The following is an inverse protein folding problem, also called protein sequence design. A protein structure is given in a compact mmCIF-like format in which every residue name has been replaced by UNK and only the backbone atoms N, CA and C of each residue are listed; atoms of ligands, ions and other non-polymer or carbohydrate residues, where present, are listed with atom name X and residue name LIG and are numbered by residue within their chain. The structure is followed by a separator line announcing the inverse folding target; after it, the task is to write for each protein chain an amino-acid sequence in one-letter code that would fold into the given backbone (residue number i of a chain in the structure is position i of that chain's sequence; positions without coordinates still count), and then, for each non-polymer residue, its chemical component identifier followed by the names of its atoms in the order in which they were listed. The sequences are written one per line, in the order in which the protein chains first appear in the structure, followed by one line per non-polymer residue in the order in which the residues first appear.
data_IF_514851904106
#
_entry.id   IF_514851904106
#
_cell.length_a   1.000
_cell.length_b   1.000
_cell.length_c   1.000
_cell.angle_alpha   90.00
_cell.angle_beta   90.00
_cell.angle_gamma   90.00
#
_symmetry.space_group_name_H-M   'P 1'
#
loop_
_entity.id
_entity.type
_entity.pdbx_description
1 polymer ?
#
# COMPACT_ATOMS: atom_id res chain seq x y z
N UNK A 1 33.29 -7.54 48.42
CA UNK A 1 31.97 -7.89 48.58
C UNK A 1 31.84 -7.56 46.69
N UNK A 2 31.35 -8.27 46.00
CA UNK A 2 31.34 -8.00 44.28
C UNK A 2 30.05 -7.58 44.30
N UNK A 3 30.06 -6.70 43.42
CA UNK A 3 28.54 -5.95 42.90
C UNK A 3 28.08 -7.17 42.25
N UNK A 4 27.03 -7.82 42.09
CA UNK A 4 26.18 -8.21 41.00
C UNK A 4 25.96 -7.34 39.98
N UNK A 5 25.75 -7.51 38.53
CA UNK A 5 25.59 -6.89 37.06
C UNK A 5 24.23 -7.34 37.38
N UNK A 6 22.88 -6.89 36.66
CA UNK A 6 21.74 -6.86 36.72
C UNK A 6 21.73 -7.99 35.46
N UNK A 7 21.42 -9.18 34.93
CA UNK A 7 21.40 -9.21 33.89
C UNK A 7 20.54 -9.62 32.70
N UNK A 8 20.27 -9.18 31.71
CA UNK A 8 19.36 -9.06 30.70
C UNK A 8 18.05 -10.16 30.71
N UNK A 9 17.24 -9.71 30.68
CA UNK A 9 15.97 -10.44 30.39
C UNK A 9 15.21 -10.46 29.48
N UNK A 10 14.71 -11.26 29.00
CA UNK A 10 14.03 -11.68 28.26
C UNK A 10 12.29 -10.37 28.04
N UNK A 11 12.07 -9.26 27.16
CA UNK A 11 11.18 -8.66 26.96
C UNK A 11 9.64 -9.48 27.15
N UNK A 12 9.35 -10.27 26.50
CA UNK A 12 8.24 -11.30 26.25
C UNK A 12 7.92 -12.05 27.61
N UNK A 13 8.95 -12.64 28.21
CA UNK A 13 8.79 -13.62 29.38
C UNK A 13 9.02 -13.83 30.63
N UNK A 14 10.18 -12.71 31.09
CA UNK A 14 11.21 -11.87 32.14
C UNK A 14 12.49 -12.95 32.46
N UNK A 15 12.70 -14.23 31.87
CA UNK A 15 13.49 -14.92 32.11
C UNK A 15 14.87 -14.43 31.22
N UNK A 16 15.86 -14.81 32.05
CA UNK A 16 17.21 -14.63 31.37
C UNK A 16 17.30 -14.96 30.33
N UNK A 17 18.18 -14.33 29.47
CA UNK A 17 18.29 -14.47 27.70
C UNK A 17 19.49 -15.41 27.64
N UNK A 18 20.48 -15.67 28.60
CA UNK A 18 21.28 -17.28 28.34
C UNK A 18 20.29 -18.09 29.02
N UNK A 19 19.22 -18.41 29.22
CA UNK A 19 18.53 -19.92 30.04
C UNK A 19 17.83 -20.35 28.94
N UNK A 20 17.89 -21.77 28.44
CA UNK A 20 17.18 -22.17 27.53
C UNK A 20 15.87 -23.08 27.93
N UNK A 21 15.46 -22.01 29.42
CA UNK A 21 13.91 -22.47 29.55
C UNK A 21 13.25 -21.33 29.85
N UNK A 22 12.84 -21.19 28.28
CA UNK A 22 11.85 -20.30 27.42
C UNK A 22 10.79 -21.02 27.78
N UNK A 23 9.46 -20.28 28.00
CA UNK A 23 8.21 -20.85 28.26
C UNK A 23 7.61 -21.06 26.75
N UNK A 24 7.06 -22.45 26.88
CA UNK A 24 6.25 -23.07 25.22
C UNK A 24 5.72 -22.05 24.68
N UNK A 25 4.97 -21.16 25.12
CA UNK A 25 4.43 -20.01 24.03
C UNK A 25 5.00 -18.33 23.77
N UNK A 26 6.17 -18.78 24.40
CA UNK A 26 7.87 -17.33 23.92
C UNK A 26 7.50 -17.71 22.56
N UNK A 27 7.48 -16.50 21.61
CA UNK A 27 8.39 -16.36 20.33
C UNK A 27 9.23 -16.88 19.98
N UNK A 28 9.76 -16.51 21.45
CA UNK A 28 11.96 -16.44 20.62
C UNK A 28 12.12 -18.31 21.20
N UNK A 29 11.55 -19.22 21.55
CA UNK A 29 11.99 -20.13 22.22
C UNK A 29 12.61 -20.67 21.10
N UNK A 30 12.09 -20.60 19.84
CA UNK A 30 12.74 -21.81 18.61
C UNK A 30 14.14 -21.37 17.78
N UNK A 31 14.54 -20.21 18.43
CA UNK A 31 15.97 -19.64 17.47
C UNK A 31 17.32 -20.26 18.79
N UNK A 32 17.12 -21.14 19.97
CA UNK A 32 18.39 -21.48 20.31
C UNK A 32 18.78 -22.88 20.36
N UNK A 33 18.18 -23.02 19.53
CA UNK A 33 19.33 -24.39 18.62
C UNK A 33 20.12 -24.65 17.68
N UNK A 34 20.95 -24.25 17.75
CA UNK A 34 21.86 -25.23 16.05
C UNK A 34 23.47 -24.40 16.26
N UNK A 35 23.81 -23.71 16.91
CA UNK A 35 24.96 -23.31 16.58
C UNK A 35 26.17 -24.94 16.83
N UNK A 36 26.55 -25.05 15.31
CA UNK A 36 27.63 -26.21 15.07
C UNK A 36 27.27 -27.39 14.35
N UNK A 37 27.22 -27.26 13.05
CA UNK A 37 27.73 -28.00 12.08
C UNK A 37 27.78 -26.89 10.69
N UNK A 38 29.32 -27.34 10.11
CA UNK A 38 29.68 -26.79 8.85
C UNK A 38 28.88 -28.14 7.70
N UNK A 39 28.17 -27.02 7.12
CA UNK A 39 27.88 -26.90 5.62
C UNK A 39 28.94 -26.83 4.68
N UNK A 40 29.39 -27.59 4.33
CA UNK A 40 30.58 -27.38 3.46
C UNK A 40 29.61 -26.87 2.24
N UNK A 41 28.85 -26.42 1.79
CA UNK A 41 28.04 -25.98 0.52
C UNK A 41 29.23 -25.47 -0.70
N UNK A 42 29.77 -26.06 -1.63
CA UNK A 42 30.14 -25.25 -2.59
C UNK A 42 29.22 -24.60 -3.40
N UNK A 43 29.26 -23.00 -3.74
CA UNK A 43 27.90 -22.18 -4.37
C UNK A 43 29.07 -20.83 -4.27
N UNK A 44 29.79 -20.35 -5.35
CA UNK A 44 30.44 -19.30 -5.61
C UNK A 44 30.87 -18.07 -4.83
N UNK A 45 31.26 -17.95 -3.49
CA UNK A 45 31.72 -17.29 -3.25
C UNK A 45 32.66 -16.02 -3.97
N UNK A 46 32.12 -15.08 -4.40
CA UNK A 46 32.32 -13.38 -4.49
C UNK A 46 30.98 -12.66 -4.44
N UNK A 47 30.84 -12.57 -3.18
CA UNK A 47 30.73 -10.86 -2.80
C UNK A 47 31.64 -10.27 -2.41
N UNK A 48 31.85 -9.51 -3.49
CA UNK A 48 32.80 -8.50 -3.33
C UNK A 48 33.01 -7.49 -2.15
N UNK A 49 33.48 -7.21 -1.83
CA UNK A 49 33.82 -6.49 -0.81
C UNK A 49 33.11 -4.98 -1.13
N UNK A 50 32.62 -4.42 -2.56
CA UNK A 50 32.09 -3.27 -3.20
C UNK A 50 30.82 -3.81 -2.49
N UNK A 51 30.24 -4.51 -2.66
CA UNK A 51 28.80 -4.96 -2.17
C UNK A 51 28.43 -4.72 -0.71
N UNK A 52 29.42 -5.11 -0.21
CA UNK A 52 28.93 -4.37 1.52
C UNK A 52 29.47 -3.22 2.04
N UNK A 53 30.46 -2.67 1.27
CA UNK A 53 30.73 -0.83 1.26
C UNK A 53 29.64 -0.55 0.33
N UNK A 54 28.46 -0.57 -0.40
CA UNK A 54 28.01 0.18 -1.31
C UNK A 54 26.22 0.19 0.08
N UNK A 55 26.56 -1.08 0.39
CA UNK A 55 25.67 -1.45 1.71
C UNK A 55 25.37 -0.23 2.75
N UNK A 56 26.64 0.07 3.24
CA UNK A 56 27.01 0.94 4.30
C UNK A 56 26.76 2.38 4.03
N UNK A 57 27.19 2.90 2.53
CA UNK A 57 27.03 3.66 1.89
C UNK A 57 25.46 4.26 2.13
N UNK A 58 24.83 3.63 1.65
CA UNK A 58 23.27 4.20 1.76
C UNK A 58 22.27 3.74 3.15
N UNK A 59 22.63 3.30 3.98
CA UNK A 59 22.60 2.84 5.52
C UNK A 59 23.01 4.69 6.01
N UNK A 60 24.52 4.92 5.84
CA UNK A 60 25.13 5.70 6.31
C UNK A 60 23.88 7.47 5.72
N UNK A 61 23.83 7.42 4.52
CA UNK A 61 22.96 8.61 4.44
C UNK A 61 21.54 8.59 4.69
N UNK A 62 20.83 7.63 5.03
CA UNK A 62 20.07 7.01 5.08
C UNK A 62 19.91 7.98 7.04
N UNK A 63 20.17 7.32 7.77
CA UNK A 63 20.68 7.94 8.78
C UNK A 63 21.04 9.49 9.52
N UNK A 64 22.07 9.75 8.55
CA UNK A 64 22.40 11.04 8.78
C UNK A 64 21.38 12.35 8.23
N UNK A 65 21.56 11.72 6.79
CA UNK A 65 20.51 12.94 5.93
C UNK A 65 19.29 12.96 5.37
N UNK A 66 18.99 11.74 5.45
CA UNK A 66 17.71 11.52 4.91
C UNK A 66 16.60 11.47 6.05
N UNK A 67 16.42 10.23 7.11
CA UNK A 67 15.58 10.23 8.17
C UNK A 67 15.52 11.98 8.80
N UNK A 68 17.08 12.60 8.95
CA UNK A 68 16.68 13.71 10.40
C UNK A 68 16.04 14.91 9.28
N UNK A 69 15.69 14.91 7.63
CA UNK A 69 15.44 16.06 7.28
C UNK A 69 13.91 15.76 6.78
N UNK A 70 13.44 14.11 7.08
CA UNK A 70 12.52 14.10 6.78
C UNK A 70 11.44 14.00 8.16
N UNK A 71 12.40 14.08 9.28
CA UNK A 71 11.53 14.28 10.96
C UNK A 71 11.14 12.59 11.28
N UNK A 72 11.80 11.60 11.06
CA UNK A 72 11.26 10.69 11.42
C UNK A 72 12.85 9.21 11.69
N UNK A 73 13.82 10.48 12.68
CA UNK A 73 14.61 9.73 13.71
C UNK A 73 14.14 9.18 14.86
N UNK A 74 14.89 8.54 15.57
CA UNK A 74 14.40 8.15 16.82
C UNK A 74 14.50 9.36 17.82
N UNK A 75 14.90 10.20 17.59
CA UNK A 75 14.98 11.52 18.83
C UNK A 75 13.61 12.14 18.11
N UNK A 76 13.21 12.03 17.23
CA UNK A 76 10.86 12.30 16.79
C UNK A 76 10.25 11.18 17.13
N UNK A 77 10.59 10.20 16.95
CA UNK A 77 9.87 9.24 17.82
C UNK A 77 9.97 9.55 19.18
N UNK A 78 10.68 9.65 19.89
CA UNK A 78 10.78 9.42 21.26
C UNK A 78 9.81 10.73 21.95
N UNK A 79 10.32 12.10 20.80
CA UNK A 79 9.87 13.48 20.89
C UNK A 79 8.02 13.26 20.55
N UNK A 80 7.55 12.85 19.63
CA UNK A 80 5.85 12.45 19.30
C UNK A 80 5.23 11.60 20.56
N UNK A 81 6.16 10.70 20.88
CA UNK A 81 5.17 9.74 21.79
C UNK A 81 5.03 10.65 23.09
N UNK A 82 6.25 11.40 23.83
CA UNK A 82 6.11 11.72 25.16
C UNK A 82 5.25 13.10 24.50
N UNK A 83 4.94 13.77 23.77
CA UNK A 83 3.91 14.68 23.61
C UNK A 83 2.33 14.10 23.10
N UNK A 84 2.09 12.91 22.67
CA UNK A 84 0.74 12.39 22.63
C UNK A 84 0.07 12.20 24.33
N UNK A 85 -1.08 12.23 24.08
CA UNK A 85 -2.01 12.24 24.89
C UNK A 85 -3.23 11.16 24.19
N UNK A 86 -2.50 10.22 25.40
CA UNK A 86 -3.94 8.25 25.24
C UNK A 86 -4.85 8.31 26.00
N UNK A 87 -5.24 9.58 26.91
CA UNK A 87 -6.38 8.87 28.07
C UNK A 87 -7.16 8.76 27.45
N UNK A 88 -7.60 9.47 26.13
CA UNK A 88 -8.93 9.22 25.63
C UNK A 88 -9.15 8.71 24.27
N UNK A 89 -7.68 7.61 24.08
CA UNK A 89 -7.53 7.53 22.39
C UNK A 89 -7.46 5.77 22.15
N UNK A 90 -8.61 5.34 21.70
CA UNK A 90 -8.43 3.95 21.65
C UNK A 90 -6.66 3.14 21.50
N UNK A 91 -6.87 2.48 22.07
CA UNK A 91 -5.71 1.49 21.82
C UNK A 91 -4.71 1.16 20.41
N UNK A 92 -5.69 0.90 19.93
CA UNK A 92 -4.69 0.61 18.54
C UNK A 92 -3.72 2.08 17.84
N UNK A 93 -4.43 3.45 17.87
CA UNK A 93 -3.83 4.44 17.78
C UNK A 93 -2.72 4.49 18.80
N UNK A 94 -2.12 4.09 19.94
CA UNK A 94 -1.23 3.82 20.61
C UNK A 94 0.00 3.22 19.77
N UNK A 95 -1.24 2.30 19.87
CA UNK A 95 -0.28 1.06 19.23
C UNK A 95 0.33 1.27 17.92
N UNK A 96 -0.44 1.89 16.89
CA UNK A 96 0.05 2.63 15.62
C UNK A 96 1.19 3.71 15.54
N UNK A 97 1.12 4.46 16.97
CA UNK A 97 1.87 5.49 16.67
C UNK A 97 3.42 5.21 17.31
N UNK A 98 3.52 4.00 18.32
CA UNK A 98 4.78 3.69 18.74
C UNK A 98 5.09 2.90 17.67
N UNK A 99 4.80 2.18 16.96
CA UNK A 99 5.53 1.27 15.49
C UNK A 99 5.52 2.15 14.17
N UNK A 100 4.68 3.14 13.95
CA UNK A 100 4.84 3.52 13.17
C UNK A 100 6.28 4.35 12.07
N UNK A 101 6.91 4.89 13.33
CA UNK A 101 8.40 5.51 13.23
C UNK A 101 9.37 4.45 12.32
N UNK A 102 9.17 3.07 12.86
CA UNK A 102 9.75 2.27 12.40
C UNK A 102 9.68 1.73 10.97
N UNK A 103 8.29 1.45 10.94
CA UNK A 103 7.12 1.21 9.57
C UNK A 103 7.62 1.90 8.35
N UNK A 104 7.78 3.77 8.37
CA UNK A 104 8.29 4.19 7.43
C UNK A 104 9.61 3.99 6.90
N UNK A 105 10.38 3.76 8.31
CA UNK A 105 11.57 4.03 8.02
C UNK A 105 11.77 2.84 7.06
N UNK A 106 11.77 1.85 8.07
CA UNK A 106 11.52 0.19 6.52
C UNK A 106 11.25 0.73 5.44
N UNK A 107 9.85 1.25 5.16
CA UNK A 107 9.38 1.54 4.02
C UNK A 107 10.46 2.55 3.07
N UNK A 108 10.78 3.46 3.35
CA UNK A 108 12.11 4.02 2.65
C UNK A 108 13.15 3.33 2.45
N UNK A 109 13.30 2.81 3.66
CA UNK A 109 15.00 1.87 3.44
C UNK A 109 14.73 0.94 2.05
N UNK A 110 13.45 0.74 2.07
CA UNK A 110 12.98 -0.50 1.13
C UNK A 110 13.23 0.04 -0.27
N UNK A 111 12.61 1.26 -0.40
CA UNK A 111 12.20 2.03 -1.33
C UNK A 111 13.69 2.30 -2.32
N UNK A 112 14.94 3.26 -1.50
CA UNK A 112 15.84 3.43 -1.58
C UNK A 112 16.48 2.45 -2.25
N UNK A 113 17.05 1.27 -1.39
CA UNK A 113 17.31 -0.29 -1.59
C UNK A 113 16.42 -0.81 -3.32
N UNK A 114 15.54 -0.37 -3.55
CA UNK A 114 14.94 -0.99 -5.21
C UNK A 114 15.54 0.19 -5.88
N UNK A 115 14.82 1.40 -6.02
CA UNK A 115 15.64 2.31 -7.24
C UNK A 115 16.81 2.52 -6.97
N UNK A 116 17.39 2.86 -6.17
CA UNK A 116 18.96 3.19 -6.28
C UNK A 116 19.68 2.02 -6.52
N UNK A 117 19.54 0.63 -5.29
CA UNK A 117 20.73 -0.41 -5.65
C UNK A 117 20.64 -1.22 -6.23
N UNK A 118 18.99 -1.82 -6.32
CA UNK A 118 18.36 -2.87 -6.96
C UNK A 118 18.53 -2.54 -8.64
N UNK A 119 18.08 -1.40 -9.18
CA UNK A 119 17.69 -0.78 -9.99
C UNK A 119 16.41 -1.55 -10.87
N UNK A 120 15.56 -0.60 -11.20
CA UNK A 120 14.45 -0.99 -12.07
C UNK A 120 14.54 -1.89 -13.49
N UNK A 121 14.08 -2.67 -14.29
CA UNK A 121 14.19 -3.54 -15.17
C UNK A 121 13.56 -2.29 -16.22
N UNK A 122 14.69 -2.09 -17.61
CA UNK A 122 13.84 -0.94 -18.53
C UNK A 122 13.00 -2.33 -19.02
N UNK A 123 12.25 -2.68 -19.20
CA UNK A 123 11.33 -3.50 -19.74
C UNK A 123 10.70 -3.22 -20.85
N UNK A 124 10.09 -1.44 -20.93
CA UNK A 124 10.03 -0.65 -22.83
C UNK A 124 11.28 -1.09 -23.57
N UNK A 125 12.45 -0.94 -23.55
CA UNK A 125 13.95 -0.85 -24.49
C UNK A 125 14.02 -2.11 -24.29
N UNK A 126 13.94 -2.99 -23.33
CA UNK A 126 13.74 -4.58 -23.55
C UNK A 126 12.99 -5.29 -24.46
N UNK A 127 11.67 -4.75 -24.48
CA UNK A 127 10.56 -5.21 -25.24
C UNK A 127 10.88 -4.67 -27.01
N UNK A 128 11.00 -3.78 -27.12
CA UNK A 128 11.78 -3.14 -28.35
C UNK A 128 12.69 -3.84 -29.10
N UNK A 129 13.75 -3.91 -27.96
CA UNK A 129 14.46 -4.58 -28.48
C UNK A 129 14.57 -6.42 -29.14
N UNK A 130 13.48 -6.89 -28.09
CA UNK A 130 12.86 -8.26 -28.21
C UNK A 130 12.16 -8.42 -29.67
N UNK A 131 11.14 -7.30 -29.99
CA UNK A 131 10.54 -7.57 -30.93
C UNK A 131 11.20 -6.84 -32.52
N UNK A 132 12.42 -6.39 -32.52
CA UNK A 132 13.44 -5.96 -33.14
C UNK A 132 14.29 -7.02 -34.10
N UNK A 133 14.85 -7.73 -32.88
CA UNK A 133 15.63 -9.24 -33.22
C UNK A 133 14.32 -10.34 -33.53
N UNK A 134 13.29 -10.44 -32.67
CA UNK A 134 12.22 -11.25 -33.71
C UNK A 134 12.33 -11.23 -34.83
N UNK A 135 11.64 -10.13 -35.44
CA UNK A 135 11.56 -9.70 -36.93
C UNK A 135 12.49 -9.52 -37.69
N UNK A 136 14.07 -9.67 -37.10
CA UNK A 136 15.16 -10.50 -38.22
C UNK A 136 15.31 -11.68 -37.87
N UNK A 137 15.68 -12.64 -36.95
CA UNK A 137 15.16 -14.05 -36.89
C UNK A 137 14.42 -14.61 -37.37
N UNK A 138 13.06 -14.03 -37.50
CA UNK A 138 11.89 -14.95 -38.41
C UNK A 138 12.42 -14.79 -40.17
N UNK A 139 12.95 -13.17 -40.63
CA UNK A 139 13.10 -13.24 -41.59
C UNK A 139 14.40 -13.82 -42.26
N UNK A 140 15.36 -13.77 -41.20
CA UNK A 140 16.27 -14.80 -41.42
C UNK A 140 16.37 -16.37 -41.86
N UNK A 141 15.61 -16.68 -41.62
CA UNK A 141 14.49 -18.19 -41.32
C UNK A 141 13.48 -18.33 -42.35
N UNK A 142 13.61 -17.10 -42.94
CA UNK A 142 12.40 -16.74 -44.55
C UNK A 142 10.64 -17.19 -43.75
N UNK A 143 10.64 -16.37 -42.69
CA UNK A 143 8.90 -16.71 -42.06
C UNK A 143 8.50 -15.11 -41.58
N UNK A 144 7.69 -14.85 -41.66
CA UNK A 144 7.09 -13.54 -40.94
C UNK A 144 6.39 -13.69 -39.96
N UNK A 145 5.83 -12.46 -39.38
CA UNK A 145 4.64 -12.37 -37.84
C UNK A 145 3.76 -13.23 -37.99
N UNK A 146 3.17 -13.53 -39.08
CA UNK A 146 2.30 -13.70 -39.13
C UNK A 146 1.86 -15.35 -40.01
N UNK A 147 3.10 -15.95 -39.87
CA UNK A 147 3.03 -17.31 -40.34
C UNK A 147 2.91 -18.49 -39.20
N UNK A 148 1.96 -19.57 -39.93
CA UNK A 148 1.95 -20.99 -39.21
C UNK A 148 3.04 -21.57 -39.28
N UNK A 149 4.02 -21.43 -38.44
CA UNK A 149 4.83 -22.26 -37.94
C UNK A 149 4.35 -23.54 -37.21
N UNK A 150 5.04 -24.66 -37.25
CA UNK A 150 5.40 -25.75 -36.65
C UNK A 150 6.07 -25.11 -35.48
N UNK A 151 5.39 -25.80 -33.95
CA UNK A 151 6.44 -25.73 -32.95
C UNK A 151 7.61 -25.01 -33.05
N UNK A 152 8.00 -26.54 -33.37
CA UNK A 152 9.66 -26.93 -33.03
C UNK A 152 10.34 -25.55 -33.32
N UNK A 153 9.99 -24.97 -34.91
CA UNK A 153 10.41 -23.99 -35.31
C UNK A 153 10.30 -22.26 -34.68
N UNK A 154 8.78 -22.47 -34.30
CA UNK A 154 8.62 -21.18 -33.17
C UNK A 154 9.50 -21.19 -31.72
N UNK A 155 9.73 -22.25 -31.47
CA UNK A 155 10.89 -22.54 -30.29
C UNK A 155 12.03 -22.28 -30.49
N UNK A 156 12.99 -22.56 -31.60
CA UNK A 156 14.14 -22.02 -32.06
C UNK A 156 14.15 -20.68 -32.58
N UNK A 157 13.28 -20.36 -33.04
CA UNK A 157 12.96 -18.60 -32.96
C UNK A 157 12.94 -17.72 -31.69
N UNK A 158 12.32 -18.36 -30.70
CA UNK A 158 12.43 -18.21 -29.50
C UNK A 158 13.52 -18.19 -28.59
N UNK A 159 13.91 -19.07 -28.47
CA UNK A 159 15.31 -19.74 -27.84
C UNK A 159 16.30 -18.63 -28.09
N UNK A 160 16.57 -18.55 -29.85
CA UNK A 160 17.51 -17.58 -30.39
C UNK A 160 17.22 -16.27 -30.25
N UNK A 161 15.93 -15.40 -30.15
CA UNK A 161 15.78 -14.52 -29.59
C UNK A 161 15.94 -13.82 -28.10
N UNK A 162 15.42 -15.00 -27.45
CA UNK A 162 16.22 -14.84 -25.94
C UNK A 162 17.63 -14.92 -25.92
N UNK A 163 18.50 -15.64 -26.93
CA UNK A 163 20.19 -15.60 -26.60
C UNK A 163 20.66 -14.30 -27.22
N UNK A 164 19.93 -13.85 -28.26
CA UNK A 164 20.60 -12.53 -28.62
C UNK A 164 19.89 -11.26 -27.67
N UNK A 165 18.86 -11.26 -27.17
CA UNK A 165 17.93 -10.13 -26.86
C UNK A 165 18.95 -10.06 -25.35
N UNK A 166 19.11 -11.07 -24.60
CA UNK A 166 19.83 -11.09 -23.39
C UNK A 166 18.89 -11.11 -22.37
N UNK A 167 19.27 -10.47 -20.79
CA UNK A 167 18.37 -9.80 -19.38
C UNK A 167 17.95 -8.38 -20.03
N UNK A 168 16.79 -8.31 -19.52
CA UNK A 168 16.54 -6.58 -19.62
C UNK A 168 17.68 -5.70 -18.37
N UNK A 169 18.19 -4.83 -19.03
CA UNK A 169 19.18 -4.10 -18.61
C UNK A 169 18.16 -3.00 -17.12
N UNK A 170 19.28 -2.62 -16.19
CA UNK A 170 18.64 -2.27 -15.11
C UNK A 170 18.83 -0.72 -14.84
N UNK A 171 17.96 -0.04 -14.57
CA UNK A 171 17.96 1.26 -14.41
C UNK A 171 18.26 2.14 -12.85
N UNK A 172 19.05 2.47 -12.63
CA UNK A 172 19.43 2.88 -11.32
C UNK A 172 19.38 4.44 -11.17
N UNK A 173 18.85 4.92 -9.92
CA UNK A 173 18.43 5.97 -10.01
C UNK A 173 19.22 6.99 -8.58
N UNK A 174 19.61 8.21 -8.93
CA UNK A 174 20.82 9.23 -7.89
C UNK A 174 19.80 9.08 -6.67
N UNK A 175 20.19 8.63 -5.68
CA UNK A 175 19.56 9.07 -4.36
C UNK A 175 19.31 10.73 -3.56
N UNK A 176 19.98 11.20 -3.84
CA UNK A 176 19.48 12.74 -3.67
C UNK A 176 18.80 13.39 -4.76
N UNK A 177 18.61 13.07 -6.43
CA UNK A 177 17.36 13.54 -7.12
C UNK A 177 15.92 12.07 -6.44
N UNK A 178 16.27 11.23 -6.13
CA UNK A 178 14.66 10.77 -5.10
C UNK A 178 14.25 11.58 -3.90
N UNK A 179 15.16 11.90 -3.18
CA UNK A 179 15.32 12.58 -2.32
C UNK A 179 14.67 13.70 -2.48
N UNK A 180 15.12 14.49 -3.10
CA UNK A 180 14.47 15.92 -3.61
C UNK A 180 12.55 15.75 -4.22
N UNK A 181 12.66 14.70 -5.00
CA UNK A 181 11.23 14.11 -5.67
C UNK A 181 10.02 14.09 -4.05
N UNK A 182 11.12 13.05 -3.33
CA UNK A 182 10.06 12.84 -2.28
C UNK A 182 9.70 13.95 -1.52
N UNK A 183 10.70 14.59 -1.04
CA UNK A 183 10.30 16.36 -0.82
C UNK A 183 9.15 16.92 -1.42
N UNK A 184 9.38 17.35 -2.64
CA UNK A 184 8.35 17.48 -3.35
C UNK A 184 7.40 17.27 -3.34
N UNK A 185 6.79 15.90 -2.89
CA UNK A 185 5.59 15.33 -3.48
C UNK A 185 4.96 15.40 -1.78
N UNK A 186 5.83 14.85 -0.85
CA UNK A 186 5.61 15.30 0.54
C UNK A 186 4.67 17.04 0.84
N UNK A 187 5.67 17.69 0.21
CA UNK A 187 4.95 19.20 0.16
C UNK A 187 3.78 19.05 -0.04
N UNK A 188 3.27 19.06 -1.92
CA UNK A 188 2.46 18.46 -2.24
C UNK A 188 0.77 17.73 -1.23
N UNK A 189 1.15 16.93 -0.65
CA UNK A 189 0.17 16.15 -0.20
C UNK A 189 -0.39 16.36 1.50
N UNK A 190 1.04 17.65 1.84
CA UNK A 190 0.75 17.85 2.95
C UNK A 190 -0.40 19.17 3.28
N UNK A 191 0.12 19.64 1.77
CA UNK A 191 -0.52 20.93 1.61
C UNK A 191 -2.17 20.59 1.48
N UNK A 192 -2.37 19.48 0.27
CA UNK A 192 -3.49 18.85 0.56
C UNK A 192 -3.67 16.95 0.55
N UNK A 193 -4.36 16.72 1.25
CA UNK A 193 -4.45 15.60 1.75
C UNK A 193 -5.61 15.10 2.59
N UNK A 194 -6.66 14.69 1.70
CA UNK A 194 -8.14 14.39 2.58
C UNK A 194 -8.14 12.45 2.56
N UNK A 195 -9.24 11.85 3.94
CA UNK A 195 -9.82 10.80 3.76
C UNK A 195 -10.88 10.61 2.94
N UNK A 196 -11.06 10.03 2.08
CA UNK A 196 -11.85 10.10 1.14
C UNK A 196 -12.04 8.39 1.35
N UNK A 197 -13.72 8.59 0.32
CA UNK A 197 -14.28 6.86 0.76
C UNK A 197 -14.98 6.80 -0.63
N UNK A 198 -14.92 6.20 -1.47
CA UNK A 198 -15.36 5.83 -2.70
C UNK A 198 -16.59 4.73 -2.79
N UNK A 199 -17.88 5.56 -3.21
CA UNK A 199 -19.18 4.71 -3.82
C UNK A 199 -19.76 4.95 -4.98
N UNK A 200 -20.27 3.43 -5.56
CA UNK A 200 -21.21 3.96 -6.92
C UNK A 200 -22.37 4.29 -6.78
N UNK A 201 -22.70 4.57 -7.76
CA UNK A 201 -23.67 5.35 -7.67
C UNK A 201 -25.09 4.56 -7.56
N UNK A 202 -26.29 5.70 -7.15
CA UNK A 202 -27.57 5.25 -7.35
C UNK A 202 -27.92 4.35 -6.01
N UNK A 203 -28.03 3.66 -5.79
CA UNK A 203 -28.64 2.43 -4.25
C UNK A 203 -27.57 2.98 -3.22
N UNK A 204 -26.43 2.67 -3.88
CA UNK A 204 -25.51 2.75 -2.98
C UNK A 204 -25.14 4.17 -1.75
N UNK A 205 -25.23 5.30 -2.73
CA UNK A 205 -24.94 6.55 -2.06
C UNK A 205 -26.60 7.06 -1.64
N UNK A 206 -27.52 6.65 -1.76
CA UNK A 206 -28.38 6.83 -1.66
C UNK A 206 -29.00 6.08 -0.11
N UNK A 207 -28.28 5.08 -0.08
CA UNK A 207 -28.54 4.22 1.13
C UNK A 207 -27.81 4.87 2.39
N UNK A 208 -26.72 5.14 1.97
CA UNK A 208 -25.78 6.23 2.97
C UNK A 208 -26.62 7.60 3.68
N UNK A 209 -26.96 8.07 2.80
CA UNK A 209 -28.20 9.30 3.03
C UNK A 209 -29.55 8.84 4.18
N UNK A 210 -29.91 8.15 3.23
CA UNK A 210 -31.42 7.39 4.45
C UNK A 210 -30.87 7.16 5.38
N UNK A 211 -29.57 6.20 5.97
CA UNK A 211 -29.48 6.14 7.18
C UNK A 211 -28.63 7.11 7.72
N UNK A 212 -28.08 8.43 7.26
CA UNK A 212 -27.22 9.19 7.51
C UNK A 212 -25.76 8.42 8.43
N UNK A 213 -25.65 7.83 8.04
CA UNK A 213 -24.61 6.84 8.34
C UNK A 213 -23.38 6.03 7.36
N UNK A 214 -21.97 5.90 7.59
CA UNK A 214 -21.14 5.15 6.48
C UNK A 214 -21.44 3.84 7.64
N UNK A 215 -21.80 2.85 7.53
CA UNK A 215 -21.70 1.91 8.68
C UNK A 215 -20.92 0.67 7.98
N UNK A 216 -20.06 -0.33 8.78
CA UNK A 216 -18.91 -1.21 8.27
C UNK A 216 -19.76 -2.55 7.80
N UNK A 217 -19.63 -2.68 6.08
CA UNK A 217 -19.97 -4.15 5.36
C UNK A 217 -20.52 -4.63 6.49
N UNK A 218 -20.11 -5.58 6.90
CA UNK A 218 -20.41 -6.80 8.05
C UNK A 218 -21.55 -6.46 8.81
N UNK A 219 -22.37 -4.98 8.92
CA UNK A 219 -23.40 -5.08 9.79
C UNK A 219 -24.82 -4.44 8.89
N UNK A 220 -24.42 -4.80 7.84
CA UNK A 220 -25.36 -5.08 6.53
C UNK A 220 -26.04 -6.27 6.70
N UNK A 221 -27.73 -6.30 6.40
CA UNK A 221 -27.85 -8.25 5.87
C UNK A 221 -27.27 -8.74 4.90
N UNK A 222 -27.31 -10.10 5.25
CA UNK A 222 -26.40 -10.43 4.20
C UNK A 222 -26.87 -11.15 3.09
N UNK A 223 -27.77 -10.63 2.15
CA UNK A 223 -28.51 -10.07 0.88
C UNK A 223 -27.78 -8.79 -0.10
N UNK A 224 -27.80 -8.11 1.10
CA UNK A 224 -27.42 -6.95 1.06
C UNK A 224 -25.33 -6.75 0.61
N UNK A 225 -24.73 -7.73 1.65
CA UNK A 225 -23.52 -7.76 2.04
C UNK A 225 -23.24 -8.74 0.57
N UNK A 226 -24.46 -9.90 -0.04
CA UNK A 226 -23.86 -10.77 -1.21
C UNK A 226 -24.16 -9.57 -2.02
N UNK A 227 -24.45 -9.08 -2.30
CA UNK A 227 -25.07 -7.79 -3.19
C UNK A 227 -23.23 -6.92 -3.57
N UNK A 228 -23.15 -5.91 -2.52
CA UNK A 228 -22.02 -5.68 -2.46
C UNK A 228 -20.70 -6.20 -2.73
N UNK A 229 -20.76 -7.08 -2.46
CA UNK A 229 -19.51 -8.45 -3.05
C UNK A 229 -19.91 -8.28 -4.30
N UNK A 230 -20.51 -8.76 -4.91
CA UNK A 230 -20.85 -9.34 -6.66
C UNK A 230 -20.85 -7.16 -7.55
N UNK A 231 -21.42 -6.23 -6.92
CA UNK A 231 -20.90 -4.95 -7.29
C UNK A 231 -19.26 -4.87 -7.21
N UNK A 232 -18.76 -5.24 -6.72
CA UNK A 232 -16.97 -4.66 -6.64
C UNK A 232 -16.61 -5.98 -8.29
N UNK A 233 -17.61 -5.88 -9.11
CA UNK A 233 -17.73 -5.91 -10.74
C UNK A 233 -17.57 -7.13 -11.56
N UNK A 234 -18.60 -7.66 -11.77
CA UNK A 234 -18.73 -8.85 -12.77
C UNK A 234 -17.40 -9.14 -13.48
N UNK A 235 -16.43 -8.35 -13.64
CA UNK A 235 -15.01 -8.62 -14.06
C UNK A 235 -14.11 -9.18 -12.80
N UNK A 236 -14.15 -9.94 -12.13
CA UNK A 236 -12.86 -10.90 -11.42
C UNK A 236 -11.97 -9.85 -10.72
N UNK A 237 -12.38 -8.48 -10.38
CA UNK A 237 -11.28 -8.12 -9.51
C UNK A 237 -11.76 -8.65 -7.65
N UNK A 238 -12.89 -8.70 -6.89
CA UNK A 238 -12.89 -9.45 -5.31
C UNK A 238 -12.61 -10.69 -5.45
N UNK A 239 -13.04 -11.31 -6.58
CA UNK A 239 -13.10 -13.09 -6.23
C UNK A 239 -11.79 -13.89 -6.91
N UNK A 240 -11.50 -13.79 -7.78
CA UNK A 240 -10.28 -14.61 -8.53
C UNK A 240 -8.93 -13.66 -7.80
N UNK A 241 -8.88 -12.91 -6.99
CA UNK A 241 -7.68 -11.98 -6.68
C UNK A 241 -7.58 -12.62 -5.08
N UNK A 242 -8.69 -13.02 -4.29
CA UNK A 242 -8.37 -13.55 -3.32
C UNK A 242 -8.72 -15.31 -3.19
N UNK A 243 -9.20 -15.76 -4.45
CA UNK A 243 -9.44 -16.85 -4.27
C UNK A 243 -10.47 -18.09 -3.48
N UNK A 244 -11.14 -17.39 -2.63
CA UNK A 244 -11.97 -17.51 -2.13
C UNK A 244 -13.71 -17.15 -2.11
N UNK A 245 -14.34 -18.42 -1.14
CA UNK A 245 -15.52 -18.68 -1.08
C UNK A 245 -16.04 -17.02 0.45
N UNK A 246 -16.94 -16.60 0.21
CA UNK A 246 -17.94 -15.41 1.01
C UNK A 246 -17.12 -15.90 2.63
N UNK A 247 -16.57 -17.02 3.70
CA UNK A 247 -16.12 -17.28 3.90
C UNK A 247 -14.71 -16.72 4.15
N UNK A 248 -13.84 -16.47 3.42
CA UNK A 248 -12.79 -16.15 3.26
C UNK A 248 -12.99 -14.56 3.38
N UNK A 249 -13.50 -13.92 2.72
CA UNK A 249 -13.41 -12.14 3.55
C UNK A 249 -13.71 -12.20 4.81
N UNK A 250 -15.04 -12.25 5.50
CA UNK A 250 -14.83 -12.03 6.71
C UNK A 250 -13.91 -12.74 7.80
N UNK A 251 -13.23 -13.67 7.14
CA UNK A 251 -12.37 -14.42 8.37
C UNK A 251 -10.67 -13.26 8.12
N UNK A 252 -11.05 -13.18 7.00
CA UNK A 252 -9.20 -12.21 6.19
C UNK A 252 -9.77 -10.59 7.11
N UNK A 253 -10.74 -10.33 7.10
CA UNK A 253 -10.97 -9.05 7.46
C UNK A 253 -10.89 -9.07 9.09
N UNK A 254 -11.48 -10.07 9.70
CA UNK A 254 -11.19 -10.46 11.24
C UNK A 254 -10.07 -11.04 11.44
N UNK A 255 -9.03 -11.19 10.82
CA UNK A 255 -7.85 -11.81 11.05
C UNK A 255 -7.01 -10.43 10.85
N UNK A 256 -7.24 -9.61 9.89
CA UNK A 256 -6.96 -8.28 9.82
C UNK A 256 -7.01 -7.10 11.12
N UNK A 257 -8.11 -6.84 11.30
CA UNK A 257 -8.83 -6.41 12.48
C UNK A 257 -8.19 -6.30 13.57
N UNK A 258 -8.05 -7.92 13.90
CA UNK A 258 -7.44 -8.45 15.58
C UNK A 258 -6.00 -8.36 15.45
N UNK A 259 -5.51 -8.64 14.01
CA UNK A 259 -3.73 -8.14 13.73
C UNK A 259 -3.56 -6.62 14.33
N UNK A 260 -4.42 -6.05 13.98
CA UNK A 260 -4.08 -4.09 14.03
C UNK A 260 -4.80 -4.02 15.42
N UNK A 261 -5.30 -4.83 16.02
CA UNK A 261 -5.87 -4.43 17.42
C UNK A 261 -7.04 -3.69 17.09
N UNK A 262 -7.99 -3.42 16.59
CA UNK A 262 -8.99 -3.12 16.55
C UNK A 262 -10.05 -3.52 16.85
N UNK A 263 -10.62 -4.17 17.06
CA UNK A 263 -11.54 -5.57 17.71
C UNK A 263 -11.65 -5.45 19.47
N UNK A 264 -12.20 -4.36 19.72
CA UNK A 264 -12.71 -4.54 20.94
C UNK A 264 -13.93 -4.96 21.32
N UNK A 265 -14.28 -6.12 22.05
CA UNK A 265 -15.71 -6.62 22.73
C UNK A 265 -16.78 -5.89 23.09
N UNK A 266 -17.96 -5.26 21.53
CA UNK A 266 -18.56 -4.59 21.89
C UNK A 266 -18.97 -3.07 21.23
N UNK A 267 -17.26 -2.65 20.37
CA UNK A 267 -17.43 -1.58 19.79
C UNK A 267 -17.28 -1.98 18.31
N UNK A 268 -18.14 -0.91 17.49
CA UNK A 268 -18.34 -0.64 16.09
C UNK A 268 -17.02 -0.75 15.63
N UNK A 269 -17.27 -2.06 14.30
CA UNK A 269 -16.38 -1.79 13.76
C UNK A 269 -15.73 -0.67 12.67
N UNK A 270 -14.45 -1.12 12.25
CA UNK A 270 -13.62 0.48 11.13
C UNK A 270 -14.64 0.53 10.03
N UNK A 271 -14.41 1.92 10.00
CA UNK A 271 -15.02 2.24 8.39
C UNK A 271 -13.67 2.12 7.38
N UNK A 272 -13.40 0.97 6.39
CA UNK A 272 -12.15 1.15 5.46
C UNK A 272 -12.42 2.20 4.27
N UNK A 273 -11.87 3.40 4.29
CA UNK A 273 -11.57 4.64 3.25
C UNK A 273 -10.16 4.52 3.25
N UNK A 274 -10.05 5.55 2.32
CA UNK A 274 -8.54 5.94 1.79
C UNK A 274 -7.77 7.14 1.92
N UNK A 275 -6.63 6.99 1.93
CA UNK A 275 -5.78 8.61 2.14
C UNK A 275 -5.67 9.18 0.90
N UNK A 276 -6.30 10.23 0.16
CA UNK A 276 -5.91 10.59 -1.22
C UNK A 276 -5.24 12.01 -1.05
N UNK A 277 -4.59 12.40 -1.75
CA UNK A 277 -3.55 13.89 -1.77
C UNK A 277 -2.66 14.48 -3.17
N UNK A 278 -2.17 14.97 -2.68
CA UNK A 278 -1.17 15.84 -3.53
C UNK A 278 -1.69 16.61 -4.65
N UNK A 279 -3.20 16.65 -5.05
CA UNK A 279 -3.90 17.51 -6.02
C UNK A 279 -5.21 17.32 -5.53
N UNK A 280 -5.97 18.16 -6.20
CA UNK A 280 -7.78 18.06 -6.53
C UNK A 280 -8.17 17.18 -6.83
N UNK A 281 -7.58 16.88 -7.92
CA UNK A 281 -7.81 15.62 -9.16
C UNK A 281 -8.00 14.58 -8.22
N UNK A 282 -6.76 14.22 -7.41
CA UNK A 282 -6.72 12.95 -7.10
C UNK A 282 -7.62 12.87 -5.47
N UNK A 283 -8.16 14.07 -4.95
CA UNK A 283 -8.98 13.57 -4.25
C UNK A 283 -10.51 13.82 -4.74
N UNK A 284 -10.95 14.77 -5.58
CA UNK A 284 -12.32 14.16 -6.85
C UNK A 284 -12.50 12.91 -7.17
N UNK A 285 -11.26 12.00 -7.65
CA UNK A 285 -11.37 10.94 -8.03
C UNK A 285 -11.29 9.96 -6.70
N UNK A 286 -10.99 10.45 -5.71
CA UNK A 286 -10.80 9.44 -4.47
C UNK A 286 -9.43 8.58 -4.37
N UNK A 287 -9.61 7.87 -3.42
CA UNK A 287 -8.08 7.21 -3.42
C UNK A 287 -8.09 5.95 -3.39
N UNK A 288 -9.23 5.27 -3.64
CA UNK A 288 -9.53 4.19 -4.28
C UNK A 288 -11.02 3.68 -5.42
N UNK A 289 -10.48 4.43 -6.61
CA UNK A 289 -11.61 4.75 -7.89
C UNK A 289 -12.28 3.35 -8.07
N UNK A 290 -11.34 2.44 -7.82
CA UNK A 290 -11.94 0.92 -7.99
C UNK A 290 -13.48 0.67 -7.37
N UNK A 291 -13.71 1.30 -6.01
CA UNK A 291 -14.63 1.01 -5.75
C UNK A 291 -16.03 2.02 -5.69
N UNK A 292 -15.47 2.85 -6.68
CA UNK A 292 -16.37 3.79 -7.38
C UNK A 292 -16.24 5.00 -7.73
N UNK A 293 -17.05 5.84 -8.64
CA UNK A 293 -16.48 7.22 -9.10
C UNK A 293 -17.48 8.47 -7.81
N UNK A 294 -18.09 8.50 -7.13
CA UNK A 294 -18.86 8.80 -6.32
C UNK A 294 -17.92 8.70 -4.98
N UNK A 295 -17.54 10.49 -4.28
CA UNK A 295 -16.23 10.37 -2.93
C UNK A 295 -16.85 11.01 -2.57
N UNK A 296 -17.22 10.78 -0.44
CA UNK A 296 -17.17 10.87 0.31
C UNK A 296 -16.09 11.70 0.67
N UNK A 297 -15.74 13.21 1.06
CA UNK A 297 -14.41 13.26 1.74
C UNK A 297 -15.15 14.00 3.24
N UNK A 298 -14.25 13.39 3.75
CA UNK A 298 -14.44 13.49 5.54
C UNK A 298 -13.55 14.85 5.75
N UNK A 299 -14.26 15.30 7.06
CA UNK A 299 -13.07 16.60 7.94
C UNK A 299 -12.03 15.70 8.35
N UNK A 300 -11.32 16.94 8.82
CA UNK A 300 -10.06 16.65 9.09
C UNK A 300 -9.97 15.50 10.68
N UNK A 301 -11.06 16.15 11.47
CA UNK A 301 -10.81 15.74 12.66
C UNK A 301 -11.59 14.31 12.48
N UNK A 302 -11.76 13.31 11.56
CA UNK A 302 -11.62 12.38 10.99
C UNK A 302 -10.30 11.59 11.49
N UNK A 303 -8.88 12.02 11.12
CA UNK A 303 -7.79 11.78 11.16
C UNK A 303 -7.42 11.46 12.44
N UNK A 304 -8.37 11.93 13.68
CA UNK A 304 -8.15 11.56 15.12
C UNK A 304 -8.24 10.56 15.17
N UNK A 305 -9.23 9.83 14.63
CA UNK A 305 -9.60 8.37 14.90
C UNK A 305 -9.46 7.20 13.57
N UNK A 306 -8.68 7.68 13.10
CA UNK A 306 -7.87 6.54 12.21
C UNK A 306 -6.75 6.18 11.88
N UNK A 307 -6.51 4.84 11.81
CA UNK A 307 -5.49 4.17 11.36
C UNK A 307 -5.29 4.11 10.06
N UNK A 308 -3.78 4.31 9.72
CA UNK A 308 -3.62 4.09 8.09
C UNK A 308 -2.80 2.40 7.90
N UNK A 309 -2.73 1.91 6.59
CA UNK A 309 -2.27 0.77 6.38
C UNK A 309 -1.45 1.09 5.28
N UNK A 310 -0.39 0.75 4.49
CA UNK A 310 0.34 0.96 3.65
C UNK A 310 -0.17 -0.69 2.19
N UNK A 311 -1.41 0.46 1.90
CA UNK A 311 -1.44 -1.01 0.15
C UNK A 311 -3.09 -1.35 1.34
N UNK A 312 -4.00 -1.72 0.80
CA UNK A 312 -5.47 -2.88 0.87
C UNK A 312 -4.57 -3.81 2.26
N UNK A 313 -5.44 -3.43 3.08
CA UNK A 313 -4.85 -4.53 4.53
C UNK A 313 -5.46 -6.11 4.55
N UNK A 314 -6.34 -6.43 3.64
CA UNK A 314 -6.89 -7.79 3.69
C UNK A 314 -5.98 -8.38 1.98
N UNK A 315 -5.22 -7.41 0.76
CA UNK A 315 -4.53 -7.90 -0.34
C UNK A 315 -3.49 -8.01 0.29
N UNK A 316 -2.79 -9.32 0.45
CA UNK A 316 -1.04 -9.13 0.33
C UNK A 316 -0.48 -8.56 -0.59
N UNK A 317 -1.00 -8.19 -1.84
CA UNK A 317 -0.64 -7.56 -3.09
C UNK A 317 -0.57 -6.17 -3.43
N UNK A 318 -1.17 -5.63 -2.48
CA UNK A 318 -1.63 -4.25 -1.99
C UNK A 318 -0.89 -3.44 -2.60
N UNK A 319 1.08 -3.74 -2.28
CA UNK A 319 2.16 -2.64 -2.01
C UNK A 319 2.72 -2.99 -3.46
N UNK A 320 3.31 -1.71 -3.56
CA UNK A 320 4.24 -1.19 -4.30
C UNK A 320 5.52 -2.44 -4.94
N UNK A 321 5.72 -2.38 -5.81
CA UNK A 321 7.18 -3.50 -6.20
C UNK A 321 8.46 -3.35 -4.76
N UNK A 322 8.40 -1.78 -4.77
CA UNK A 322 9.54 -1.34 -3.81
C UNK A 322 9.12 -2.30 -2.39
N UNK A 323 8.20 -1.78 -2.14
CA UNK A 323 7.75 -2.31 -0.80
C UNK A 323 7.43 -3.69 -0.12
N UNK A 324 7.42 -4.64 -1.23
CA UNK A 324 6.60 -6.01 -1.28
C UNK A 324 7.45 -6.98 -0.67
N UNK A 325 8.59 -6.90 -0.31
CA UNK A 325 9.49 -7.00 0.85
C UNK A 325 9.01 -7.23 2.57
N UNK A 326 7.63 -6.02 2.30
CA UNK A 326 7.13 -5.80 3.99
C UNK A 326 6.51 -7.20 4.09
N UNK A 327 5.46 -7.57 3.34
CA UNK A 327 4.53 -8.45 3.14
C UNK A 327 5.35 -10.31 3.93
N UNK A 328 6.01 -10.15 3.86
CA UNK A 328 7.26 -11.29 4.17
C UNK A 328 7.72 -11.07 5.78
N UNK A 329 7.64 -9.55 6.39
CA UNK A 329 8.51 -9.17 7.65
C UNK A 329 7.98 -9.29 9.09
N UNK A 330 6.84 -9.91 9.22
CA UNK A 330 6.30 -10.11 10.20
C UNK A 330 5.08 -11.41 10.13
N UNK A 331 3.95 -11.37 11.18
CA UNK A 331 3.06 -11.94 10.66
C UNK A 331 2.20 -12.07 9.55
N UNK A 332 1.00 -12.74 8.97
CA UNK A 332 0.46 -13.00 7.89
C UNK A 332 0.01 -12.14 6.95
N UNK A 333 0.94 -11.74 6.24
CA UNK A 333 1.08 -10.80 5.32
C UNK A 333 1.47 -9.61 5.56
N UNK A 334 2.30 -9.52 6.78
CA UNK A 334 3.04 -8.03 7.10
C UNK A 334 2.55 -7.26 8.20
N UNK A 335 1.08 -7.69 8.13
CA UNK A 335 0.68 -6.30 8.25
C UNK A 335 0.94 -5.70 9.81
N UNK A 336 1.27 -5.72 10.62
CA UNK A 336 1.79 -5.29 12.02
C UNK A 336 2.86 -3.81 11.23
N UNK A 337 3.97 -4.50 10.33
CA UNK A 337 5.09 -3.62 9.45
C UNK A 337 4.23 -2.56 8.91
N UNK A 338 3.39 -2.40 8.26
CA UNK A 338 2.42 -1.54 7.24
C UNK A 338 1.54 -0.62 7.85
N UNK A 339 1.47 -0.77 9.18
CA UNK A 339 0.80 0.53 10.04
C UNK A 339 1.41 1.70 10.21
N UNK A 340 0.63 2.75 9.93
CA UNK A 340 1.09 4.15 9.70
C UNK A 340 0.14 5.14 10.79
N UNK A 341 0.79 5.95 10.84
CA UNK A 341 -0.37 6.90 11.56
C UNK A 341 -0.25 8.40 10.73
N UNK A 342 -0.94 9.35 10.72
CA UNK A 342 -1.31 10.40 9.66
C UNK A 342 -0.16 10.92 8.74
N UNK A 343 0.83 11.23 9.68
CA UNK A 343 2.31 12.06 8.82
C UNK A 343 2.59 11.25 8.46
N UNK A 344 2.91 9.80 8.68
CA UNK A 344 3.81 8.49 8.10
C UNK A 344 3.10 7.96 6.96
N UNK A 345 1.91 8.18 7.06
CA UNK A 345 0.51 7.94 5.54
C UNK A 345 1.11 8.68 4.89
N UNK A 346 1.29 9.83 5.06
CA UNK A 346 1.50 10.96 4.04
C UNK A 346 2.54 10.76 3.02
N UNK A 347 3.37 10.46 4.30
CA UNK A 347 4.64 10.03 3.39
C UNK A 347 4.73 8.85 2.41
N UNK A 348 4.49 7.90 3.16
CA UNK A 348 3.79 6.78 2.15
C UNK A 348 3.24 6.72 0.55
N UNK A 349 1.72 7.91 1.01
CA UNK A 349 1.65 8.23 -0.18
C UNK A 349 2.73 9.03 -1.28
N UNK A 350 3.61 9.84 -0.55
CA UNK A 350 4.59 10.54 -1.61
C UNK A 350 4.93 9.27 -2.21
N UNK A 351 5.78 7.93 -1.55
CA UNK A 351 6.21 7.15 -2.01
C UNK A 351 6.33 6.44 -3.12
N UNK A 352 4.49 6.33 -2.94
CA UNK A 352 3.98 5.73 -4.14
C UNK A 352 3.36 6.35 -5.08
N UNK A 353 3.61 7.76 -4.93
CA UNK A 353 3.24 8.87 -6.07
C UNK A 353 4.65 8.87 -6.98
N UNK A 354 5.34 8.59 -6.16
CA UNK A 354 6.89 8.70 -6.87
C UNK A 354 7.12 7.34 -7.34
N UNK A 355 6.84 6.05 -7.09
CA UNK A 355 6.76 4.98 -7.56
C UNK A 355 6.31 5.05 -9.09
N UNK A 356 4.73 5.19 -9.25
CA UNK A 356 4.42 5.65 -9.98
C UNK A 356 5.54 6.15 -11.18
N UNK A 357 5.64 7.68 -10.94
CA UNK A 357 6.53 8.04 -11.78
C UNK A 357 8.15 7.61 -12.27
N UNK A 358 8.47 6.89 -11.58
CA UNK A 358 9.51 5.98 -11.67
C UNK A 358 9.51 4.86 -12.63
N UNK A 359 8.62 4.10 -11.96
CA UNK A 359 8.42 3.05 -13.00
C UNK A 359 7.71 3.10 -14.27
N UNK A 360 6.89 3.97 -14.47
CA UNK A 360 5.61 4.02 -16.03
C UNK A 360 6.99 4.48 -17.28
N UNK A 361 7.85 5.10 -17.32
CA UNK A 361 8.63 4.95 -18.10
C UNK A 361 9.43 3.92 -18.63
N UNK A 362 9.30 3.33 -18.00
CA UNK A 362 10.29 1.81 -17.86
C UNK A 362 8.82 0.63 -18.62
N UNK A 363 8.00 0.74 -17.55
CA UNK A 363 6.86 -0.22 -18.07
C UNK A 363 6.08 -0.36 -19.35
N UNK A 364 5.55 -0.93 -19.58
CA UNK A 364 4.28 -0.78 -20.91
C UNK A 364 3.35 -0.84 -20.46
N UNK A 365 2.91 -0.10 -20.65
CA UNK A 365 1.61 0.93 -20.09
C UNK A 365 0.73 -0.70 -20.03
N UNK A 366 0.23 -1.97 -21.26
CA UNK A 366 -0.64 -2.58 -21.13
C UNK A 366 -0.26 -3.13 -19.51
N UNK A 367 0.81 -3.39 -19.14
CA UNK A 367 1.20 -4.32 -17.68
C UNK A 367 0.95 -3.25 -16.60
N UNK A 368 1.24 -1.93 -16.83
CA UNK A 368 0.68 -1.21 -16.10
C UNK A 368 -0.49 -1.19 -16.02
N UNK A 369 -1.25 -1.42 -16.51
CA UNK A 369 -3.27 -1.05 -16.69
C UNK A 369 -3.33 -2.76 -16.32
N UNK A 370 -2.70 -3.72 -16.54
CA UNK A 370 -2.77 -5.50 -15.57
C UNK A 370 -2.43 -5.00 -14.30
N UNK A 371 -1.22 -4.19 -14.06
CA UNK A 371 -0.58 -4.43 -12.45
C UNK A 371 -1.78 -2.98 -11.76
N UNK A 372 -2.66 -2.61 -12.85
CA UNK A 372 -3.90 -1.09 -12.53
C UNK A 372 -4.90 -2.28 -11.72
N UNK A 373 -4.54 -3.60 -11.55
CA UNK A 373 -5.83 -4.63 -10.62
C UNK A 373 -4.93 -4.68 -9.24
N UNK A 374 -3.98 -4.02 -9.10
CA UNK A 374 -3.60 -4.24 -7.38
C UNK A 374 -3.75 -3.06 -6.79
N UNK A 375 -4.91 -3.42 -6.04
CA UNK A 375 -5.70 -2.19 -4.99
C UNK A 375 -4.50 -1.67 -4.67
N UNK A 376 -3.60 -0.99 -5.03
CA UNK A 376 -2.54 -0.33 -4.56
C UNK A 376 -3.05 1.37 -4.36
N UNK A 377 -3.00 1.58 -2.58
CA UNK A 377 -3.23 2.80 -2.28
C UNK A 377 -3.21 2.68 -0.30
N UNK A 378 -3.06 3.82 0.20
CA UNK A 378 -3.06 3.75 1.74
C UNK A 378 -4.34 3.45 1.77
N UNK A 379 -4.67 2.59 2.44
CA UNK A 379 -5.74 2.10 3.39
C UNK A 379 -5.94 3.22 4.46
N UNK A 380 -7.22 3.41 5.02
CA UNK A 380 -7.87 4.36 6.28
C UNK A 380 -8.38 3.28 7.31
N UNK A 381 -8.32 2.95 7.97
CA UNK A 381 -9.35 2.35 8.87
C UNK A 381 -10.25 3.60 10.02
N UNK A 382 -11.21 3.72 9.95
CA UNK A 382 -11.70 4.91 10.72
C UNK A 382 -12.49 4.33 11.56
N UNK A 383 -12.02 4.46 12.79
CA UNK A 383 -12.90 4.13 14.45
C UNK A 383 -13.97 4.08 14.43
N UNK A 384 -15.21 3.84 15.21
CA UNK A 384 -15.95 4.14 15.41
C UNK A 384 -17.03 4.61 14.74
N UNK A 385 -17.15 4.08 13.47
CA UNK A 385 -17.89 4.05 12.43
C UNK A 385 -18.16 5.67 11.93
N UNK A 386 -18.97 6.44 11.13
CA UNK A 386 -19.05 7.42 10.09
C UNK A 386 -20.43 8.10 10.02
N UNK A 387 -20.37 9.46 10.40
CA UNK A 387 -21.90 9.95 10.75
C UNK A 387 -21.69 11.24 9.61
N UNK A 388 -22.61 11.35 8.77
CA UNK A 388 -22.76 11.92 7.24
C UNK A 388 -22.59 13.19 7.91
N UNK A 389 -23.78 13.89 9.15
CA UNK A 389 -23.54 15.15 9.26
C UNK A 389 -22.42 15.79 10.12
N UNK A 390 -21.46 14.95 10.89
CA UNK A 390 -20.52 15.42 11.60
C UNK A 390 -18.95 15.17 11.41
N UNK A 391 -19.07 13.65 10.21
CA UNK A 391 -17.64 13.46 9.56
C UNK A 391 -17.66 14.10 8.43
N UNK A 392 -18.63 13.90 7.54
CA UNK A 392 -17.94 14.02 6.03
C UNK A 392 -18.50 15.97 5.80
N UNK A 393 -17.43 16.36 4.92
CA UNK A 393 -17.03 17.86 4.73
C UNK A 393 -17.62 17.73 3.31
N UNK A 394 -17.66 16.90 2.43
CA UNK A 394 -18.35 16.80 0.97
C UNK A 394 -18.38 15.69 0.42
N UNK A 395 -19.37 15.82 -0.57
CA UNK A 395 -19.91 14.40 -1.46
C UNK A 395 -19.74 14.87 -2.78
N UNK A 396 -18.55 14.78 -3.44
CA UNK A 396 -18.10 14.69 -5.00
C UNK A 396 -18.92 13.44 -5.90
N UNK A 397 -19.77 14.40 -7.04
CA UNK A 397 -20.59 13.60 -7.62
C UNK A 397 -19.90 13.61 -9.19
N UNK A 398 -19.41 12.13 -9.67
CA UNK A 398 -18.22 11.87 -10.56
C UNK A 398 -19.21 11.77 -11.53
N UNK A 399 -20.15 10.57 -11.13
CA UNK A 399 -20.82 9.25 -11.98
C UNK A 399 -22.18 9.68 -12.69
N UNK A 400 -22.36 10.62 -13.73
CA UNK A 400 -23.47 10.31 -14.64
C UNK A 400 -22.63 10.58 -16.09
N UNK A 401 -22.95 9.49 -16.10
CA UNK A 401 -22.96 9.10 -18.16
C UNK A 401 -23.89 10.14 -19.07
N UNK A 402 -25.18 10.76 -18.45
CA UNK A 402 -26.01 11.28 -19.04
C UNK A 402 -26.28 12.57 -18.46
N UNK A 403 -25.90 12.91 -17.72
CA UNK A 403 -26.65 14.27 -16.78
C UNK A 403 -26.12 14.57 -15.00
N UNK A 404 -24.39 14.74 -15.22
CA UNK A 404 -24.04 15.79 -14.16
C UNK A 404 -24.66 16.51 -13.40
N UNK A 405 -25.22 17.65 -13.99
CA UNK A 405 -26.41 18.34 -12.93
C UNK A 405 -27.32 18.05 -12.88
N UNK A 406 -28.57 17.50 -13.42
CA UNK A 406 -29.51 16.74 -13.32
C UNK A 406 -29.52 15.60 -12.15
N UNK A 407 -28.16 14.97 -12.01
CA UNK A 407 -27.87 14.06 -10.83
C UNK A 407 -27.54 14.42 -9.49
N UNK A 408 -26.72 16.01 -9.26
CA UNK A 408 -26.34 16.73 -8.33
C UNK A 408 -27.89 17.79 -8.22
N UNK A 409 -28.73 18.19 -8.69
CA UNK A 409 -29.97 18.73 -8.69
C UNK A 409 -31.02 17.63 -8.02
N UNK A 410 -30.98 16.00 -7.83
CA UNK A 410 -32.02 15.10 -7.83
C UNK A 410 -31.61 15.12 -6.56
N UNK A 411 -29.70 14.70 -5.80
CA UNK A 411 -29.68 14.18 -4.80
C UNK A 411 -29.93 15.93 -3.86
N UNK A 412 -29.93 16.90 -4.51
CA UNK A 412 -29.77 18.35 -3.32
C UNK A 412 -31.83 18.13 -3.36
N UNK A 413 -32.57 17.97 -3.83
CA UNK A 413 -33.88 17.66 -3.67
C UNK A 413 -34.24 16.63 -2.49
N UNK A 414 -34.06 15.28 -2.92
CA UNK A 414 -34.45 14.42 -2.49
C UNK A 414 -33.73 14.25 -0.79
N UNK A 415 -32.88 14.88 -0.77
CA UNK A 415 -31.57 14.50 0.68
C UNK A 415 -31.24 16.04 1.19
N UNK A 416 -32.17 17.04 0.93
CA UNK A 416 -32.31 18.61 1.38
C UNK A 416 -31.57 18.86 2.57
N UNK A 417 -31.20 17.83 3.80
CA UNK A 417 -30.31 18.21 5.00
C UNK A 417 -29.06 17.90 4.95
N UNK A 418 -28.61 17.22 3.18
CA UNK A 418 -27.24 17.07 2.94
C UNK A 418 -26.89 18.01 2.18
N UNK A 419 -28.00 18.66 0.76
CA UNK A 419 -27.80 19.61 -0.19
C UNK A 419 -26.50 20.19 0.02
N UNK A 420 -25.93 20.59 1.47
CA UNK A 420 -24.64 21.41 1.37
C UNK A 420 -23.44 20.76 0.89
N UNK A 421 -23.62 19.38 1.29
CA UNK A 421 -22.58 18.70 1.39
C UNK A 421 -22.19 18.63 -0.36
N UNK A 422 -22.99 18.43 -1.18
CA UNK A 422 -22.73 18.23 -2.64
C UNK A 422 -22.62 18.83 -3.36
N UNK A 423 -21.47 18.70 -4.55
CA UNK A 423 -21.08 19.52 -5.75
C UNK A 423 -20.76 18.48 -6.52
N UNK A 424 -20.53 18.85 -8.05
CA UNK A 424 -19.95 17.90 -8.79
C UNK A 424 -18.06 17.89 -9.11
N UNK A 425 -17.87 16.95 -9.55
CA UNK A 425 -16.51 16.92 -9.78
C UNK A 425 -15.90 18.01 -10.89
N UNK A 426 -14.62 19.57 -10.86
CA UNK A 426 -14.22 19.98 -11.48
C UNK A 426 -14.12 18.88 -12.70
N UNK A 427 -14.67 19.76 -14.01
CA UNK A 427 -14.18 19.30 -15.76
C UNK A 427 -12.57 19.16 -15.04
N UNK A 428 -11.77 18.18 -15.49
CA UNK A 428 -10.51 18.16 -15.78
C UNK A 428 -10.38 18.32 -16.87
N UNK A 429 -9.27 19.85 -17.48
CA UNK A 429 -8.87 20.12 -18.31
C UNK A 429 -7.85 19.37 -18.83
N UNK A 430 -8.00 17.84 -19.56
CA UNK A 430 -7.08 16.58 -20.14
C UNK A 430 -5.83 17.67 -20.77
N UNK A 431 -5.35 18.79 -20.10
CA UNK A 431 -4.00 19.46 -20.78
C UNK A 431 -3.07 19.44 -19.38
N UNK A 432 -2.78 18.53 -18.77
CA UNK A 432 -1.51 18.11 -17.83
C UNK A 432 -0.89 17.48 -18.19
#
# INVERSE_FOLDING_TARGET
MAEEQPQASCPFCGFPVETKEHSPDCPNAGNVESGGEQLEGKGDGNVSAERVEQTGELETYLEKDLYPALGITQEDEEKFLKEQDYSDKHEALERVDKISFQNIRDSIRLFFQYYVKDGVLDMKSYRQKEEDVRKRVLADKGYNEDDTMPWQVGREIDDQVRAEVGMPEKIHFDKDQIFQKIQKQLTEIRDLSEITYNVKGGDSIERRLNTGKIIPMTEFPEDERTDMRKIADPGRIAMDFFGGNEAEYDDRRNQAEQAMGMLKSGEARPVYATLAGGSRQNIEIGGAPQYGDNVFVFNEEVGNRTVYTEGDSMNPTGLIDALRKKEKMSDKNGLGNRLLNREHAELSLALYYLSQDLDRPYTPTEQFNREGKKVQYIEAQILGGVDLKKDVGEIIINDVDVDPDGALEYYKQEYPQYAHLFRLAREIDEEV
#
